data_IF_882172425463
#
_entry.id   IF_882172425463
#
_cell.length_a   1.000
_cell.length_b   1.000
_cell.length_c   1.000
_cell.angle_alpha   90.00
_cell.angle_beta   90.00
_cell.angle_gamma   90.00
#
_symmetry.space_group_name_H-M   'P 1'
#
loop_
_entity.id
_entity.type
_entity.pdbx_description
1 polymer ?
#
# COMPACT_ATOMS: atom_id res chain seq x y z
N UNK A 1 17.19 44.19 12.69
CA UNK A 1 17.86 43.77 14.10
C UNK A 1 16.59 42.07 13.79
N UNK A 2 15.33 42.33 14.40
CA UNK A 2 14.79 40.84 14.82
C UNK A 2 14.77 39.86 13.53
N UNK A 3 14.56 40.23 12.38
CA UNK A 3 14.58 39.30 11.57
C UNK A 3 15.99 38.58 11.41
N UNK A 4 16.49 39.32 11.76
CA UNK A 4 18.11 38.39 11.05
C UNK A 4 18.38 37.30 12.48
N UNK A 5 17.85 37.95 14.11
CA UNK A 5 17.74 36.87 15.51
C UNK A 5 17.01 35.85 14.92
N UNK A 6 15.86 36.08 14.32
CA UNK A 6 15.04 35.04 14.09
C UNK A 6 15.64 34.26 13.40
N UNK A 7 16.24 34.23 12.08
CA UNK A 7 17.16 33.13 11.10
C UNK A 7 17.87 32.46 11.84
N UNK A 8 18.58 33.02 12.75
CA UNK A 8 20.10 32.63 13.48
C UNK A 8 19.30 31.60 13.98
N UNK A 9 18.17 31.23 14.86
CA UNK A 9 17.44 30.89 16.10
C UNK A 9 17.47 29.76 15.18
N UNK A 10 16.59 30.09 13.92
CA UNK A 10 15.57 28.71 12.57
C UNK A 10 17.21 27.95 12.48
N UNK A 11 17.82 28.57 11.31
CA UNK A 11 19.33 27.84 11.64
C UNK A 11 20.34 26.88 12.71
N UNK A 12 20.25 27.71 14.33
CA UNK A 12 20.90 26.73 14.96
C UNK A 12 19.60 25.93 15.44
N UNK A 13 18.24 25.99 15.30
CA UNK A 13 17.65 24.45 15.63
C UNK A 13 17.37 23.63 14.39
N UNK A 14 17.73 24.06 13.03
CA UNK A 14 17.83 23.13 12.15
C UNK A 14 19.33 22.58 12.22
N UNK A 15 20.61 22.75 12.66
CA UNK A 15 21.66 22.44 12.41
C UNK A 15 21.71 20.69 12.69
N UNK A 16 20.83 19.74 13.61
CA UNK A 16 20.39 18.94 13.79
C UNK A 16 19.44 17.50 12.66
N UNK A 17 19.43 18.91 11.68
CA UNK A 17 18.23 18.50 10.30
C UNK A 17 19.26 18.06 9.05
N UNK A 18 19.17 17.05 8.96
CA UNK A 18 20.41 16.50 7.19
C UNK A 18 19.10 16.12 6.09
N UNK A 19 17.79 16.30 6.48
CA UNK A 19 16.66 15.90 5.43
C UNK A 19 16.67 16.46 4.14
N UNK A 20 17.17 15.66 3.31
CA UNK A 20 16.91 16.13 1.85
C UNK A 20 15.46 16.09 1.38
N UNK A 21 14.41 17.21 1.17
CA UNK A 21 13.02 17.23 0.59
C UNK A 21 13.08 16.39 -0.69
N UNK A 22 13.87 16.52 -1.60
CA UNK A 22 13.88 16.40 -2.89
C UNK A 22 13.76 15.08 -3.33
N UNK A 23 14.14 14.30 -2.56
CA UNK A 23 13.98 12.80 -2.56
C UNK A 23 12.43 12.27 -2.82
N UNK A 24 11.58 13.02 -1.56
CA UNK A 24 10.09 12.99 -1.80
C UNK A 24 9.82 13.42 -3.27
N UNK A 25 9.91 14.43 -3.84
CA UNK A 25 9.34 14.97 -5.06
C UNK A 25 10.03 13.99 -6.42
N UNK A 26 11.23 13.49 -5.97
CA UNK A 26 12.02 12.92 -7.19
C UNK A 26 11.07 11.29 -6.99
N UNK A 27 11.03 10.67 -5.85
CA UNK A 27 9.79 9.23 -5.96
C UNK A 27 8.38 9.24 -6.49
N UNK A 28 7.99 10.77 -5.94
CA UNK A 28 6.96 10.95 -6.18
C UNK A 28 7.14 10.76 -7.89
N UNK A 29 7.64 11.47 -8.86
CA UNK A 29 7.80 11.44 -10.22
C UNK A 29 8.10 9.99 -10.55
N UNK A 30 9.10 9.28 -10.25
CA UNK A 30 9.41 7.95 -10.79
C UNK A 30 8.27 6.89 -10.34
N UNK A 31 7.38 7.39 -9.30
CA UNK A 31 6.16 6.07 -9.06
C UNK A 31 5.54 6.78 -10.39
N UNK A 32 4.97 7.49 -10.46
CA UNK A 32 3.68 8.25 -11.47
C UNK A 32 4.58 7.65 -12.89
N UNK A 33 5.68 8.17 -13.39
CA UNK A 33 6.56 7.65 -14.52
C UNK A 33 6.18 6.00 -14.73
N UNK A 34 6.98 5.48 -13.39
CA UNK A 34 7.09 4.23 -13.42
C UNK A 34 5.36 3.17 -13.93
N UNK A 35 4.69 4.03 -13.06
CA UNK A 35 3.20 3.27 -13.43
C UNK A 35 2.95 3.73 -14.91
N UNK A 36 3.17 4.44 -15.38
CA UNK A 36 2.63 5.04 -16.68
C UNK A 36 3.44 4.26 -17.64
N UNK A 37 4.74 4.00 -17.67
CA UNK A 37 5.44 3.04 -18.27
C UNK A 37 4.80 1.73 -18.57
N UNK A 38 4.17 1.17 -17.55
CA UNK A 38 3.91 -0.27 -17.26
C UNK A 38 2.43 -0.01 -18.11
N UNK A 39 1.42 0.29 -18.08
CA UNK A 39 0.16 0.74 -18.33
C UNK A 39 -0.50 1.73 -19.84
N UNK A 40 0.27 2.75 -20.28
CA UNK A 40 0.54 3.37 -21.43
C UNK A 40 0.86 2.53 -22.92
N UNK A 41 0.00 2.39 -23.57
CA UNK A 41 0.28 1.74 -24.70
C UNK A 41 1.09 2.38 -25.68
N UNK A 42 0.80 4.38 -25.17
CA UNK A 42 1.71 4.85 -26.03
C UNK A 42 3.76 5.15 -25.54
N UNK A 43 3.75 4.70 -24.35
CA UNK A 43 5.09 4.48 -23.98
C UNK A 43 6.06 4.20 -24.56
N UNK A 44 7.14 4.96 -25.02
CA UNK A 44 8.26 4.63 -24.91
C UNK A 44 8.72 4.16 -24.35
N UNK A 45 9.19 2.37 -24.54
CA UNK A 45 9.68 1.63 -23.09
C UNK A 45 10.97 2.27 -23.21
N UNK A 46 11.88 2.01 -24.10
CA UNK A 46 13.40 2.01 -24.41
C UNK A 46 13.74 3.37 -23.61
N UNK A 47 13.22 4.55 -24.15
CA UNK A 47 13.24 6.20 -23.21
C UNK A 47 12.92 6.02 -21.93
N UNK A 48 11.71 5.47 -21.89
CA UNK A 48 11.17 5.66 -20.29
C UNK A 48 12.01 4.42 -19.22
N UNK A 49 12.56 3.41 -19.58
CA UNK A 49 13.21 2.84 -18.99
C UNK A 49 14.66 3.73 -18.81
N UNK A 50 15.23 4.44 -19.94
CA UNK A 50 16.52 5.26 -19.40
C UNK A 50 16.51 6.31 -18.12
N UNK A 51 15.05 7.11 -18.19
CA UNK A 51 14.50 8.30 -17.30
C UNK A 51 14.31 7.75 -15.68
N UNK A 52 13.39 5.71 -16.22
CA UNK A 52 13.61 5.51 -14.66
C UNK A 52 14.72 5.16 -14.35
N UNK A 53 15.71 4.73 -14.82
CA UNK A 53 17.00 4.45 -14.18
C UNK A 53 18.00 5.70 -13.61
N UNK A 54 18.39 7.12 -14.31
CA UNK A 54 18.37 8.00 -13.66
C UNK A 54 17.67 8.47 -12.39
N UNK A 55 16.49 8.41 -12.36
CA UNK A 55 15.52 9.06 -11.20
C UNK A 55 16.14 7.90 -10.22
N UNK A 56 16.05 6.46 -10.22
CA UNK A 56 16.52 5.38 -9.37
C UNK A 56 17.86 5.48 -8.94
N UNK A 57 18.53 5.99 -9.25
CA UNK A 57 19.64 6.19 -8.93
C UNK A 57 20.02 7.90 -8.13
N UNK A 58 19.59 8.54 -9.24
CA UNK A 58 19.12 9.78 -7.87
C UNK A 58 18.45 9.55 -6.49
N UNK A 59 17.38 8.77 -6.80
CA UNK A 59 16.71 8.91 -5.30
C UNK A 59 17.65 7.85 -4.34
N UNK A 60 18.21 6.49 -4.69
CA UNK A 60 18.86 5.76 -3.90
C UNK A 60 20.28 6.44 -3.73
N UNK A 61 20.71 7.33 -4.44
CA UNK A 61 21.82 8.01 -3.71
C UNK A 61 21.61 9.09 -2.66
N UNK A 62 20.00 9.42 -2.34
CA UNK A 62 19.93 10.37 -1.14
C UNK A 62 19.64 9.20 -0.55
N UNK A 63 18.61 8.36 -0.86
CA UNK A 63 18.23 7.03 0.31
C UNK A 63 19.39 6.38 1.30
N UNK A 64 20.47 5.85 0.52
CA UNK A 64 21.61 5.22 0.95
C UNK A 64 22.37 5.77 1.72
N UNK A 65 22.64 5.85 2.83
CA UNK A 65 23.17 7.26 3.87
C UNK A 65 24.74 6.39 3.52
N UNK A 66 25.15 5.41 2.87
CA UNK A 66 26.60 5.28 2.90
C UNK A 66 26.85 5.00 1.46
N UNK A 67 27.38 5.39 0.72
CA UNK A 67 28.25 5.03 -0.47
C UNK A 67 28.78 2.88 -0.59
N UNK A 68 27.56 2.64 -1.04
CA UNK A 68 27.69 1.04 -1.44
C UNK A 68 28.16 0.90 -3.16
N UNK A 69 29.00 0.30 -3.64
CA UNK A 69 29.32 0.28 -4.78
C UNK A 69 27.90 -1.53 -4.94
N UNK A 70 27.35 -1.99 -4.43
CA UNK A 70 26.43 -2.45 -4.56
C UNK A 70 25.27 -1.35 -4.89
N UNK A 71 24.93 -0.49 -5.03
CA UNK A 71 23.76 0.80 -6.05
C UNK A 71 23.66 0.96 -7.44
N UNK A 72 25.52 0.40 -7.85
CA UNK A 72 25.31 0.34 -9.30
C UNK A 72 23.87 -1.10 -10.03
N UNK A 73 24.14 -2.46 -8.78
CA UNK A 73 23.25 -3.69 -9.51
C UNK A 73 22.38 -3.58 -8.90
N UNK A 74 21.71 -2.91 -7.93
CA UNK A 74 20.16 -2.85 -7.35
C UNK A 74 19.40 -2.09 -8.53
N UNK A 75 19.46 -1.20 -9.63
CA UNK A 75 18.38 -1.27 -10.53
C UNK A 75 18.33 -2.29 -11.32
N UNK A 76 19.26 -3.03 -12.15
CA UNK A 76 19.31 -4.28 -12.64
C UNK A 76 18.12 -5.05 -11.90
N UNK A 77 18.62 -5.21 -10.50
CA UNK A 77 18.06 -6.08 -9.61
C UNK A 77 15.89 -6.28 -9.61
N UNK A 78 15.81 -4.20 -9.46
CA UNK A 78 14.23 -4.00 -9.68
C UNK A 78 14.02 -4.29 -10.87
N UNK A 79 14.44 -4.03 -11.89
CA UNK A 79 13.98 -3.60 -13.28
C UNK A 79 13.82 -5.25 -13.51
N UNK A 80 14.50 -6.20 -13.19
CA UNK A 80 14.60 -7.81 -13.57
C UNK A 80 12.86 -7.95 -12.83
N UNK A 81 12.49 -7.95 -12.09
CA UNK A 81 11.05 -8.14 -10.91
C UNK A 81 9.97 -7.34 -11.80
N UNK A 82 10.47 -6.42 -12.34
CA UNK A 82 8.98 -5.64 -12.88
C UNK A 82 8.10 -6.36 -14.06
N UNK A 83 8.73 -7.65 -15.07
CA UNK A 83 7.68 -8.35 -15.67
C UNK A 83 6.57 -8.99 -14.80
N UNK A 84 7.48 -10.34 -14.02
CA UNK A 84 6.34 -10.52 -12.95
C UNK A 84 5.18 -9.88 -12.12
N UNK A 85 6.01 -8.68 -11.73
CA UNK A 85 5.09 -7.74 -11.19
C UNK A 85 4.13 -7.29 -12.23
N UNK A 86 3.99 -7.08 -13.26
CA UNK A 86 3.10 -7.33 -14.51
C UNK A 86 1.97 -7.85 -14.63
N UNK A 87 2.63 -9.20 -14.32
CA UNK A 87 2.02 -10.53 -15.11
C UNK A 87 1.04 -10.50 -13.65
N UNK A 88 1.20 -10.54 -12.06
CA UNK A 88 0.33 -9.99 -10.88
C UNK A 88 -0.82 -9.42 -11.15
N UNK A 89 -0.21 -7.89 -11.42
CA UNK A 89 -1.21 -6.81 -11.53
C UNK A 89 -2.24 -7.05 -12.80
N UNK A 90 -1.53 -7.86 -14.06
CA UNK A 90 -2.67 -8.01 -14.99
C UNK A 90 -4.00 -9.07 -14.07
N UNK A 91 -3.31 -10.25 -13.37
CA UNK A 91 -3.87 -11.11 -12.98
C UNK A 91 -5.31 -10.20 -11.61
N UNK A 92 -4.74 -9.40 -10.74
CA UNK A 92 -5.40 -8.57 -10.16
C UNK A 92 -6.73 -7.53 -10.92
N UNK A 93 -6.41 -7.01 -11.90
CA UNK A 93 -7.03 -5.95 -13.15
C UNK A 93 -8.12 -7.06 -13.38
N UNK A 94 -8.20 -8.52 -13.79
CA UNK A 94 -8.95 -9.28 -14.32
C UNK A 94 -9.88 -9.53 -13.11
N UNK A 95 -9.31 -10.34 -11.87
CA UNK A 95 -9.93 -10.20 -11.29
C UNK A 95 -10.95 -9.22 -10.75
N UNK A 96 -10.55 -7.74 -10.08
CA UNK A 96 -11.36 -6.72 -10.42
C UNK A 96 -12.19 -6.28 -11.44
N UNK A 97 -12.02 -6.62 -12.90
CA UNK A 97 -12.97 -6.86 -13.62
C UNK A 97 -13.62 -7.95 -13.61
N UNK A 98 -13.54 -8.94 -13.37
CA UNK A 98 -14.87 -9.97 -13.07
C UNK A 98 -15.40 -10.04 -11.65
N UNK A 99 -14.60 -9.11 -10.79
CA UNK A 99 -16.05 -9.15 -9.65
C UNK A 99 -17.05 -7.76 -8.97
N UNK A 100 -16.23 -6.73 -9.94
CA UNK A 100 -17.26 -5.70 -9.76
C UNK A 100 -18.05 -5.28 -10.81
N UNK A 101 -19.54 -5.59 -10.58
CA UNK A 101 -20.39 -5.58 -11.52
C UNK A 101 -20.15 -4.43 -12.51
N UNK A 102 -19.85 -2.71 -11.41
CA UNK A 102 -19.75 -1.46 -12.27
C UNK A 102 -18.74 -1.77 -13.36
N UNK A 103 -17.70 -2.39 -13.43
CA UNK A 103 -16.27 -1.92 -14.06
C UNK A 103 -17.43 -3.11 -15.74
N UNK A 104 -16.52 -2.21 -16.49
CA UNK A 104 -16.89 -2.69 -18.25
C UNK A 104 -15.91 -3.34 -19.09
N UNK A 105 -14.68 -3.08 -18.91
CA UNK A 105 -13.63 -3.74 -19.69
C UNK A 105 -12.03 -3.38 -18.35
N UNK A 106 -10.97 -4.09 -19.09
CA UNK A 106 -9.96 -3.77 -17.99
C UNK A 106 -9.18 -2.29 -18.26
N UNK A 107 -9.40 -1.85 -19.52
CA UNK A 107 -8.94 -0.07 -20.15
C UNK A 107 -9.68 0.47 -18.60
N UNK A 108 -11.06 0.48 -18.05
CA UNK A 108 -11.55 1.34 -17.62
C UNK A 108 -10.95 0.60 -15.75
N UNK A 109 -10.52 -0.29 -15.33
CA UNK A 109 -10.03 -0.84 -14.62
C UNK A 109 -8.46 -0.19 -14.24
N UNK A 110 -7.35 0.03 -15.33
CA UNK A 110 -6.32 0.63 -15.07
C UNK A 110 -6.42 2.35 -15.11
N UNK A 111 -7.45 2.76 -15.94
CA UNK A 111 -7.32 4.20 -15.55
C UNK A 111 -8.13 4.94 -14.37
N UNK A 112 -8.84 4.16 -13.87
CA UNK A 112 -10.21 4.85 -13.11
C UNK A 112 -10.13 4.47 -11.29
N UNK A 113 -9.65 2.84 -11.35
CA UNK A 113 -9.80 2.33 -10.19
C UNK A 113 -8.88 2.80 -9.23
N UNK A 114 -9.10 3.23 -8.18
CA UNK A 114 -7.90 3.73 -7.28
C UNK A 114 -7.79 2.66 -6.38
N UNK A 115 -8.19 1.50 -6.07
CA UNK A 115 -8.24 0.27 -5.72
C UNK A 115 -6.77 -0.36 -6.43
N UNK A 116 -6.96 -0.37 -7.80
CA UNK A 116 -5.55 -0.68 -9.16
C UNK A 116 -4.85 -0.12 -8.54
N UNK A 117 -4.84 1.10 -8.70
CA UNK A 117 -3.66 1.66 -8.20
C UNK A 117 -2.76 1.80 -7.18
N UNK A 118 -3.52 1.48 -6.03
CA UNK A 118 -3.02 1.32 -4.67
C UNK A 118 -2.52 -0.10 -4.82
N UNK A 119 -2.71 -1.31 -5.36
CA UNK A 119 -2.32 -1.97 -5.62
C UNK A 119 -0.85 -2.26 -5.97
N UNK A 120 -1.34 -1.67 -6.96
CA UNK A 120 0.38 -1.43 -8.02
C UNK A 120 1.02 -0.79 -7.63
N UNK A 121 0.80 0.10 -6.89
CA UNK A 121 2.18 1.03 -6.14
C UNK A 121 2.70 0.50 -5.07
N UNK A 122 1.77 -0.68 -4.43
CA UNK A 122 2.07 -1.51 -3.34
C UNK A 122 2.98 -3.05 -3.60
N UNK A 123 2.31 -3.39 -4.85
CA UNK A 123 3.91 -4.27 -5.22
C UNK A 123 4.74 -3.71 -6.01
N UNK A 124 5.14 -2.30 -6.48
CA UNK A 124 5.93 -1.86 -7.10
C UNK A 124 7.17 -1.48 -5.80
N UNK A 125 6.71 -0.99 -4.87
CA UNK A 125 7.09 -0.99 -3.74
C UNK A 125 7.76 -1.81 -2.97
N UNK A 126 6.86 -3.03 -2.87
CA UNK A 126 7.37 -4.09 -1.93
C UNK A 126 8.81 -4.55 -2.77
N UNK A 127 8.72 -4.63 -4.01
CA UNK A 127 9.97 -5.17 -4.21
C UNK A 127 11.11 -4.54 -4.15
N UNK A 128 11.08 -2.87 -3.80
CA UNK A 128 11.92 -1.91 -2.85
C UNK A 128 12.05 -2.54 -1.73
N UNK A 129 11.23 -3.18 -1.19
CA UNK A 129 11.37 -3.52 0.40
C UNK A 129 12.10 -4.44 0.50
N UNK A 130 11.93 -5.57 -0.43
CA UNK A 130 12.58 -6.43 -0.68
C UNK A 130 14.08 -6.72 -1.04
N UNK A 131 14.31 -5.40 -1.66
CA UNK A 131 15.76 -5.12 -1.91
C UNK A 131 16.38 -4.07 -0.70
N UNK A 132 16.19 -3.91 0.26
CA UNK A 132 16.23 -3.12 1.20
C UNK A 132 16.33 -1.76 1.41
N UNK A 133 15.82 -1.46 0.18
CA UNK A 133 15.28 0.24 -0.20
C UNK A 133 14.32 0.62 0.98
N UNK A 134 14.78 0.80 2.21
CA UNK A 134 13.24 0.90 2.95
C UNK A 134 12.87 2.34 2.78
N UNK A 135 13.12 3.10 2.69
CA UNK A 135 13.05 4.89 2.49
C UNK A 135 12.48 4.93 1.50
N UNK A 136 12.58 4.24 0.14
CA UNK A 136 12.18 4.78 -1.24
C UNK A 136 11.12 3.88 -1.21
N UNK A 137 10.38 2.47 -0.42
CA UNK A 137 9.60 1.67 -0.29
C UNK A 137 8.69 2.81 0.10
N UNK A 138 8.94 2.80 1.14
CA UNK A 138 7.65 3.58 2.11
C UNK A 138 7.82 5.36 1.53
N UNK A 139 8.48 5.88 0.82
CA UNK A 139 7.97 7.14 -0.17
C UNK A 139 6.90 6.76 -0.91
N UNK A 140 7.25 5.30 -1.88
CA UNK A 140 6.23 5.38 -2.69
C UNK A 140 4.84 5.10 -2.22
N UNK A 141 4.94 3.99 -0.79
CA UNK A 141 3.76 3.94 -0.48
C UNK A 141 2.71 4.93 0.28
N UNK A 142 3.44 6.13 0.70
CA UNK A 142 3.18 6.89 1.58
C UNK A 142 2.71 8.27 0.68
N UNK A 143 2.80 7.69 -1.37
CA UNK A 143 2.19 8.75 -2.19
C UNK A 143 1.06 8.19 -2.31
N UNK A 144 0.90 6.79 -2.89
CA UNK A 144 -0.15 6.15 -3.17
C UNK A 144 -1.15 6.46 -1.74
N UNK A 145 -0.75 6.00 -0.58
CA UNK A 145 -1.82 6.59 0.07
C UNK A 145 -2.21 7.92 -0.22
N UNK A 146 -1.88 8.82 -0.23
CA UNK A 146 -2.12 9.99 -0.06
C UNK A 146 -3.32 10.14 -1.42
N UNK A 147 -2.82 9.66 -2.11
CA UNK A 147 -3.96 9.68 -3.80
C UNK A 147 -4.94 8.93 -3.67
N UNK A 148 -5.24 7.60 -3.35
CA UNK A 148 -5.91 7.14 -3.30
C UNK A 148 -6.83 6.65 -1.67
N UNK A 149 -6.33 7.23 -0.93
CA UNK A 149 -6.92 7.16 0.87
C UNK A 149 -6.49 5.25 1.39
N UNK A 150 -5.80 4.81 0.35
CA UNK A 150 -5.72 3.19 0.97
C UNK A 150 -3.68 3.36 1.79
N UNK A 151 -3.58 2.82 2.97
CA UNK A 151 -2.30 2.70 3.32
C UNK A 151 -1.92 1.42 3.65
N UNK A 152 -0.99 0.89 2.45
CA UNK A 152 -0.38 -0.24 2.31
C UNK A 152 1.10 -0.20 2.56
N UNK A 153 1.79 -1.26 3.23
CA UNK A 153 3.04 -0.86 4.09
C UNK A 153 3.28 -1.92 3.02
N UNK A 154 5.00 -1.76 2.51
CA UNK A 154 5.29 -2.27 1.31
C UNK A 154 5.95 -3.57 2.22
N UNK A 155 6.25 -3.78 2.85
CA UNK A 155 6.53 -4.52 3.73
C UNK A 155 5.46 -6.53 3.86
N UNK A 156 3.91 -5.92 3.35
CA UNK A 156 3.17 -6.59 3.77
C UNK A 156 3.49 -8.00 2.52
N UNK A 157 2.93 -9.32 3.07
CA UNK A 157 2.68 -9.75 1.83
C UNK A 157 1.43 -10.73 1.40
N UNK A 158 1.26 -9.73 -0.06
CA UNK A 158 -0.20 -9.68 -0.42
C UNK A 158 -0.15 -10.49 -2.00
N UNK A 159 -0.70 -11.68 -2.06
CA UNK A 159 -0.79 -12.83 -3.09
C UNK A 159 -1.50 -11.67 -4.05
N UNK A 160 -1.21 -13.01 -5.54
CA UNK A 160 -2.44 -12.25 -6.51
C UNK A 160 -3.06 -13.65 -6.99
N UNK A 161 -4.52 -13.01 -7.24
CA UNK A 161 -5.19 -12.20 -7.48
C UNK A 161 -5.54 -11.32 -6.40
N UNK A 162 -5.48 -10.28 -6.02
CA UNK A 162 -5.92 -9.64 -4.97
C UNK A 162 -7.31 -8.51 -5.52
N UNK A 163 -8.22 -7.77 -4.49
CA UNK A 163 -9.22 -7.49 -4.86
C UNK A 163 -9.70 -6.01 -3.91
N UNK A 164 -9.11 -4.58 -4.52
CA UNK A 164 -9.99 -3.84 -3.45
C UNK A 164 -11.00 -2.61 -4.13
N UNK A 165 -11.59 -2.60 -3.22
CA UNK A 165 -13.01 -1.47 -3.87
C UNK A 165 -12.89 -0.64 -3.04
N UNK A 166 -13.50 0.63 -3.94
CA UNK A 166 -13.35 1.96 -3.50
C UNK A 166 -11.93 2.58 -2.48
N UNK A 167 -11.38 1.46 -2.24
CA UNK A 167 -10.31 2.10 -1.73
C UNK A 167 -10.02 2.95 -0.30
N UNK A 168 -10.93 3.88 0.08
CA UNK A 168 -10.82 4.86 0.86
C UNK A 168 -10.83 4.52 2.19
N UNK A 169 -9.94 4.49 3.25
CA UNK A 169 -9.57 4.12 4.52
C UNK A 169 -9.13 3.19 4.78
N UNK A 170 -8.53 2.37 3.78
CA UNK A 170 -7.96 1.20 3.98
C UNK A 170 -6.57 1.20 4.45
N UNK A 171 -6.34 0.56 5.42
CA UNK A 171 -4.97 0.26 6.35
C UNK A 171 -4.38 -1.49 6.19
N UNK A 172 -3.76 -1.91 5.88
CA UNK A 172 -2.63 -3.22 5.71
C UNK A 172 -1.33 -2.76 6.37
N UNK A 173 -1.19 -3.45 7.35
CA UNK A 173 -0.40 -3.31 8.26
C UNK A 173 0.92 -3.96 7.39
N UNK A 174 2.28 -3.90 7.98
CA UNK A 174 3.94 -4.18 7.38
C UNK A 174 3.61 -5.46 7.73
N UNK A 175 3.37 -6.75 8.62
CA UNK A 175 3.28 -8.25 8.58
C UNK A 175 2.09 -8.83 8.10
N UNK A 176 1.30 -8.00 7.73
CA UNK A 176 -0.13 -8.60 7.38
C UNK A 176 0.58 -9.61 6.25
N UNK A 177 -0.20 -10.25 5.97
CA UNK A 177 -0.30 -11.89 5.13
C UNK A 177 -1.70 -11.78 4.60
N UNK A 178 -1.66 -12.27 2.89
CA UNK A 178 -3.00 -12.11 2.40
C UNK A 178 -3.18 -13.00 1.54
N UNK A 179 -3.49 -13.98 0.95
CA UNK A 179 -3.56 -15.09 0.33
C UNK A 179 -4.18 -14.58 -0.98
N UNK A 180 -4.39 -15.61 -1.89
CA UNK A 180 -5.14 -15.10 -3.31
C UNK A 180 -6.53 -14.93 -3.45
N UNK A 181 -7.19 -14.89 -3.88
CA UNK A 181 -8.45 -14.43 -4.33
C UNK A 181 -9.21 -13.25 -3.27
N UNK A 182 -8.81 -12.91 -2.74
CA UNK A 182 -9.10 -11.93 -1.15
C UNK A 182 -9.86 -10.34 -1.81
N UNK A 183 -10.89 -10.21 -1.15
CA UNK A 183 -11.49 -8.83 -1.41
C UNK A 183 -11.82 -8.36 -0.24
N UNK A 184 -11.07 -6.89 -0.26
CA UNK A 184 -11.36 -5.81 0.57
C UNK A 184 -12.25 -4.82 0.54
N UNK A 185 -13.25 -4.29 1.10
CA UNK A 185 -13.88 -3.27 0.87
C UNK A 185 -13.33 -1.90 1.61
N UNK A 186 -13.79 -0.89 0.87
CA UNK A 186 -13.35 0.75 1.73
C UNK A 186 -13.12 0.64 3.61
N UNK A 187 -12.61 1.02 4.56
CA UNK A 187 -12.04 1.75 5.87
C UNK A 187 -11.90 0.16 6.55
N UNK A 188 -11.57 -0.96 5.77
CA UNK A 188 -10.81 -2.00 6.40
C UNK A 188 -9.80 -1.64 6.85
N UNK A 189 -9.25 -2.35 8.60
CA UNK A 189 -8.25 -2.03 8.68
C UNK A 189 -7.65 -3.55 9.00
N UNK A 190 -6.46 -3.90 9.13
CA UNK A 190 -5.76 -5.37 9.27
C UNK A 190 -4.63 -4.70 10.16
N UNK A 191 -4.42 -4.49 11.44
CA UNK A 191 -3.86 -4.10 12.35
C UNK A 191 -3.27 -4.50 13.33
N UNK A 192 -2.44 -3.86 14.22
CA UNK A 192 -1.81 -4.72 14.80
C UNK A 192 -2.49 -4.67 16.49
N UNK A 193 -2.96 -5.45 17.36
CA UNK A 193 -3.60 -5.12 18.88
C UNK A 193 -3.19 -4.09 19.84
N UNK A 194 -1.43 -4.02 19.76
CA UNK A 194 -0.85 -3.52 20.81
C UNK A 194 0.22 -3.38 19.62
N UNK A 195 0.65 -2.03 19.98
CA UNK A 195 2.16 -1.69 19.39
C UNK A 195 3.54 -1.34 20.63
N UNK A 196 4.40 -2.16 20.63
CA UNK A 196 5.57 -1.15 20.75
C UNK A 196 6.83 -1.33 20.40
N UNK A 197 7.63 -0.58 20.65
CA UNK A 197 8.98 -0.53 20.09
C UNK A 197 9.87 -1.85 19.42
N UNK A 198 10.12 -2.93 20.53
CA UNK A 198 10.21 -4.01 20.87
C UNK A 198 9.80 -4.72 19.84
N UNK A 199 8.43 -4.61 19.08
CA UNK A 199 7.82 -5.48 18.35
C UNK A 199 7.89 -5.22 16.65
N UNK A 200 8.97 -4.22 16.20
CA UNK A 200 9.56 -4.12 15.01
C UNK A 200 9.50 -4.69 14.04
N UNK A 201 10.23 -6.29 14.95
CA UNK A 201 10.50 -7.03 13.85
C UNK A 201 9.33 -8.68 13.86
N UNK A 202 8.43 -8.64 14.96
CA UNK A 202 7.55 -9.71 14.86
C UNK A 202 6.41 -9.22 14.25
N UNK A 203 5.95 -10.86 13.81
CA UNK A 203 4.41 -10.60 13.75
C UNK A 203 3.52 -10.04 14.21
N UNK A 204 2.91 -9.10 13.93
CA UNK A 204 1.99 -8.41 14.76
C UNK A 204 0.78 -7.83 13.83
N UNK A 205 0.20 -7.88 12.52
CA UNK A 205 -0.35 -7.80 12.25
C UNK A 205 -1.09 -9.42 11.52
N UNK A 206 -2.78 -9.57 11.00
CA UNK A 206 -3.37 -10.68 11.04
C UNK A 206 -3.36 -11.29 9.09
N UNK A 207 -3.33 -12.63 9.67
CA UNK A 207 -3.39 -12.92 8.03
C UNK A 207 -4.81 -13.50 7.64
N UNK A 208 -4.28 -13.27 6.48
CA UNK A 208 -6.08 -13.16 5.61
C UNK A 208 -5.72 -14.62 4.47
N UNK A 209 -7.00 -15.88 4.66
CA UNK A 209 -6.50 -17.17 3.99
C UNK A 209 -7.14 -16.58 2.52
N UNK A 210 -7.15 -17.80 1.49
CA UNK A 210 -7.36 -17.76 0.64
C UNK A 210 -8.99 -17.26 0.33
N UNK A 211 -9.36 -16.90 -0.80
CA UNK A 211 -11.41 -16.77 -0.86
C UNK A 211 -11.81 -16.25 -0.01
N UNK A 212 -11.22 -15.33 0.48
CA UNK A 212 -11.77 -14.25 1.85
C UNK A 212 -12.56 -13.19 1.40
N UNK A 213 -13.92 -12.82 2.23
CA UNK A 213 -14.39 -11.14 1.94
C UNK A 213 -14.57 -10.60 3.00
N UNK A 214 -13.70 -9.70 3.00
CA UNK A 214 -13.99 -8.25 4.09
C UNK A 214 -14.55 -7.13 3.44
N UNK A 215 -16.14 -7.24 4.41
CA UNK A 215 -16.70 -5.88 4.28
C UNK A 215 -16.17 -4.83 5.30
N UNK A 216 -16.69 -3.35 4.59
CA UNK A 216 -16.42 -2.14 4.84
C UNK A 216 -16.56 -1.91 5.80
N UNK A 217 -15.67 -1.21 6.60
CA UNK A 217 -14.87 -0.92 7.87
C UNK A 217 -15.01 -1.89 9.39
N UNK A 218 -14.77 -3.07 8.33
CA UNK A 218 -14.39 -3.98 9.29
C UNK A 218 -12.33 -4.04 10.27
N UNK A 219 -12.59 -4.04 11.01
CA UNK A 219 -11.33 -3.64 11.90
C UNK A 219 -10.86 -5.61 12.29
N UNK A 220 -9.64 -5.72 11.94
CA UNK A 220 -9.07 -7.47 12.23
C UNK A 220 -7.80 -6.83 12.66
N UNK A 221 -7.83 -7.36 14.25
CA UNK A 221 -6.14 -6.54 14.42
C UNK A 221 -5.53 -8.42 15.14
N UNK A 222 -4.37 -8.22 15.17
CA UNK A 222 -3.32 -9.25 16.09
C UNK A 222 -2.74 -10.06 15.22
N UNK A 223 -1.14 -10.25 15.26
CA UNK A 223 -0.30 -10.74 14.97
C UNK A 223 -0.65 -12.78 14.27
N UNK A 224 -1.58 -12.82 15.54
CA UNK A 224 -2.00 -14.65 15.88
C UNK A 224 -3.43 -14.56 15.27
N UNK A 225 -4.31 -13.75 14.63
CA UNK A 225 -5.31 -13.85 14.18
C UNK A 225 -5.28 -13.96 12.58
N UNK A 226 -6.27 -15.06 12.84
CA UNK A 226 -6.15 -15.08 11.11
C UNK A 226 -7.65 -15.76 10.83
N UNK A 227 -7.97 -15.14 9.75
CA UNK A 227 -9.52 -15.42 8.84
C UNK A 227 -9.37 -16.39 8.23
N UNK A 228 -9.95 -17.74 8.22
CA UNK A 228 -10.02 -19.11 7.30
C UNK A 228 -10.33 -18.98 6.12
N UNK A 229 -9.93 -19.63 5.82
CA UNK A 229 -10.41 -19.69 3.76
C UNK A 229 -11.98 -19.40 4.00
N UNK A 230 -12.34 -19.26 2.78
CA UNK A 230 -13.24 -19.13 2.01
C UNK A 230 -14.38 -17.98 3.32
N UNK A 231 -13.82 -17.20 4.04
CA UNK A 231 -14.81 -16.97 5.61
C UNK A 231 -15.02 -15.28 4.83
N UNK A 232 -16.50 -14.62 5.16
CA UNK A 232 -16.97 -13.52 5.10
C UNK A 232 -16.78 -12.88 6.20
N UNK A 233 -16.51 -11.74 6.18
CA UNK A 233 -16.69 -10.45 7.70
C UNK A 233 -17.42 -9.43 7.12
N UNK A 234 -18.12 -9.59 7.38
CA UNK A 234 -19.29 -8.21 7.57
C UNK A 234 -19.06 -7.09 8.19
N UNK A 235 -19.38 -6.22 7.93
CA UNK A 235 -18.93 -4.68 7.80
C UNK A 235 -19.29 -4.46 9.28
N UNK A 236 -18.22 -3.59 9.43
CA UNK A 236 -18.26 -2.65 11.34
C UNK A 236 -17.74 -3.95 12.05
N UNK A 237 -17.50 -4.77 11.53
CA UNK A 237 -16.92 -6.15 12.92
C UNK A 237 -15.64 -5.63 13.37
N UNK A 238 -15.17 -6.22 14.47
CA UNK A 238 -14.41 -6.04 15.50
C UNK A 238 -13.58 -7.25 15.74
N UNK A 239 -12.71 -7.79 15.05
CA UNK A 239 -12.30 -9.23 15.07
C UNK A 239 -10.62 -8.83 15.92
N UNK A 240 -10.28 -9.78 16.61
CA UNK A 240 -9.48 -9.88 17.46
C UNK A 240 -8.76 -11.54 17.63
N UNK A 241 -9.85 -12.59 17.38
CA UNK A 241 -9.42 -13.72 17.69
C UNK A 241 -10.08 -14.34 15.83
N UNK A 242 -8.94 -15.59 15.70
CA UNK A 242 -9.19 -15.90 14.58
C UNK A 242 -10.24 -17.04 14.07
N UNK A 243 -10.41 -16.51 13.00
CA UNK A 243 -11.79 -17.24 12.55
C UNK A 243 -11.84 -18.41 11.61
N UNK A 244 -12.77 -19.34 11.86
CA UNK A 244 -12.33 -20.82 11.17
C UNK A 244 -12.59 -20.72 9.71
N UNK A 245 -12.69 -21.70 8.64
CA UNK A 245 -12.91 -21.55 7.13
C UNK A 245 -14.23 -21.49 7.16
N UNK A 246 -14.88 -21.06 6.05
CA UNK A 246 -15.87 -21.15 5.70
C UNK A 246 -16.88 -20.19 6.62
N UNK A 247 -16.27 -19.27 7.31
CA UNK A 247 -17.45 -18.81 8.40
C UNK A 247 -18.00 -17.73 8.11
N UNK A 248 -19.05 -16.95 8.37
CA UNK A 248 -19.90 -15.51 8.28
C UNK A 248 -19.86 -14.86 9.80
N UNK A 249 -19.07 -13.73 9.81
CA UNK A 249 -18.69 -12.83 10.88
C UNK A 249 -20.22 -12.36 10.49
N UNK A 250 -21.00 -12.26 11.68
CA UNK A 250 -22.28 -10.64 11.09
C UNK A 250 -21.83 -9.72 12.86
N UNK A 251 -21.99 -8.07 12.56
CA UNK A 251 -21.83 -7.44 13.66
C UNK A 251 -23.40 -7.35 14.50
N UNK A 252 -23.62 -7.07 15.26
CA UNK A 252 -25.23 -7.46 15.86
C UNK A 252 -25.32 -5.45 16.30
N UNK A 253 -25.83 -4.78 15.40
CA UNK A 253 -26.00 -3.40 15.72
C UNK A 253 -27.80 -3.18 16.15
N UNK A 254 -27.89 -2.26 17.04
CA UNK A 254 -29.12 -2.12 17.91
C UNK A 254 -29.43 -0.30 17.25
N UNK A 255 -30.35 0.07 16.71
CA UNK A 255 -30.31 1.13 16.02
C UNK A 255 -31.62 1.61 16.55
N UNK A 256 -31.70 2.39 17.92
CA UNK A 256 -33.41 3.51 18.48
C UNK A 256 -33.43 4.47 17.58
N UNK A 257 -34.75 4.51 17.22
CA UNK A 257 -35.37 5.66 16.27
C UNK A 257 -36.18 6.52 17.48
N UNK A 258 -35.94 7.82 17.92
CA UNK A 258 -36.36 8.36 18.16
C UNK A 258 -37.37 9.53 17.57
N UNK A 259 -38.80 9.49 18.20
CA UNK A 259 -38.90 10.90 17.40
C UNK A 259 -39.27 12.19 17.49
N UNK A 260 -38.34 13.21 17.61
CA UNK A 260 -38.49 14.22 17.98
C UNK A 260 -39.94 14.81 18.46
N UNK A 261 -40.24 14.98 19.38
CA UNK A 261 -41.47 16.32 19.95
C UNK A 261 -41.21 17.59 19.02
N UNK A 262 -42.38 17.91 18.27
CA UNK A 262 -42.40 19.40 18.33
C UNK A 262 -42.52 20.31 19.01
N UNK A 263 -41.75 20.97 19.54
CA UNK A 263 -42.17 22.17 20.87
C UNK A 263 -42.83 23.30 20.09
#
# INVERSE_FOLDING_TARGET
MIKNQIIQNIKKLKSDFSTNYSIKTKTEIFTEKLFYTLFDGNALLDESIEELEILFKEISSIACKKPNPICDSIWDKYLATLPTVLEKLNQDAAYILKNDPASNNLEEVYLAYPGFYAIAIYRLSHELYELDLLLFSRLMSEYAHRITGTDIHAGAKIASPFFIDHATGIVIGETTVIEKNVKIYQGVTLGALSITKEMKNTKRHPTVEEDVCIYANATILGGNTTIGKGSIVGGNSWVTKSIPANSIVTNTTTTEVKVKEKK
#
